data_IF_049561926483
#
_entry.id   IF_049561926483
#
_cell.length_a   1.000
_cell.length_b   1.000
_cell.length_c   1.000
_cell.angle_alpha   90.00
_cell.angle_beta   90.00
_cell.angle_gamma   90.00
#
_symmetry.space_group_name_H-M   'P 1'
#
loop_
_entity.id
_entity.type
_entity.pdbx_description
1 polymer ?
#
# COMPACT_ATOMS: atom_id res chain seq x y z
N UNK A 1 12.76 -23.09 41.98
CA UNK A 1 11.44 -22.58 41.06
C UNK A 1 11.70 -21.68 39.74
N UNK A 2 11.11 -21.82 38.95
CA UNK A 2 10.99 -21.01 37.43
C UNK A 2 10.74 -19.99 38.20
N UNK A 3 11.51 -18.90 37.34
CA UNK A 3 11.71 -17.30 37.78
C UNK A 3 10.27 -16.75 37.30
N UNK A 4 9.95 -17.35 35.95
CA UNK A 4 8.74 -16.93 34.63
C UNK A 4 7.86 -17.17 35.75
N UNK A 5 7.64 -18.91 36.36
CA UNK A 5 6.19 -18.66 36.99
C UNK A 5 5.94 -18.06 38.03
N UNK A 6 6.90 -17.43 38.62
CA UNK A 6 6.78 -16.32 39.96
C UNK A 6 5.88 -14.95 39.66
N UNK A 7 6.75 -14.54 38.47
CA UNK A 7 5.98 -13.57 37.44
C UNK A 7 4.64 -13.81 37.33
N UNK A 8 4.41 -14.72 36.42
CA UNK A 8 3.27 -15.02 35.93
C UNK A 8 2.13 -15.03 37.38
N UNK A 9 2.26 -15.77 38.31
CA UNK A 9 1.89 -15.75 39.49
C UNK A 9 1.35 -14.34 40.30
N UNK A 10 2.70 -13.28 39.98
CA UNK A 10 2.47 -12.09 40.05
C UNK A 10 1.53 -10.92 39.54
N UNK A 11 1.45 -11.52 37.94
CA UNK A 11 0.09 -11.00 37.23
C UNK A 11 -1.02 -11.57 37.26
N UNK A 12 -1.30 -13.00 38.22
CA UNK A 12 -2.01 -13.57 38.07
C UNK A 12 -3.15 -12.74 39.24
N UNK A 13 -2.05 -12.38 40.42
CA UNK A 13 -2.80 -11.68 41.48
C UNK A 13 -2.85 -10.19 41.07
N UNK A 14 -2.39 -9.21 40.21
CA UNK A 14 -3.00 -8.06 39.63
C UNK A 14 -3.71 -8.10 38.55
N UNK A 15 -5.11 -7.50 39.10
CA UNK A 15 -6.60 -7.59 38.05
C UNK A 15 -6.09 -7.47 36.91
N UNK A 16 -5.43 -7.33 35.88
CA UNK A 16 -5.07 -7.28 34.52
C UNK A 16 -5.11 -9.17 34.06
N UNK A 17 -6.89 -9.09 34.23
CA UNK A 17 -7.00 -10.49 33.16
C UNK A 17 -6.46 -10.86 32.43
N UNK A 18 -6.36 -9.49 31.18
CA UNK A 18 -6.12 -9.93 29.73
C UNK A 18 -4.18 -9.86 29.35
N UNK A 19 -3.60 -9.56 30.42
CA UNK A 19 -2.42 -9.04 30.57
C UNK A 19 -1.58 -10.37 30.92
N UNK A 20 -2.28 -11.12 31.77
CA UNK A 20 -2.00 -12.32 32.71
C UNK A 20 -1.62 -13.07 31.29
N UNK A 21 -3.23 -13.11 30.74
CA UNK A 21 -3.22 -14.44 29.65
C UNK A 21 -2.41 -14.10 28.05
N UNK A 22 -1.82 -13.05 28.07
CA UNK A 22 -0.96 -13.16 27.36
C UNK A 22 0.62 -13.47 27.23
N UNK A 23 0.83 -13.09 28.85
CA UNK A 23 2.22 -12.91 29.79
C UNK A 23 2.25 -15.12 29.77
N UNK A 24 1.31 -16.00 30.25
CA UNK A 24 0.60 -16.93 29.94
C UNK A 24 1.39 -17.50 29.01
N UNK A 25 0.93 -17.15 27.18
CA UNK A 25 1.22 -17.49 26.62
C UNK A 25 2.49 -17.41 26.17
N UNK A 26 3.36 -16.18 25.79
CA UNK A 26 4.66 -15.34 25.60
C UNK A 26 5.50 -16.67 26.24
N UNK A 27 5.46 -16.90 27.52
CA UNK A 27 5.88 -17.78 28.12
C UNK A 27 6.10 -19.45 27.62
N UNK A 28 4.97 -20.21 27.47
CA UNK A 28 4.54 -21.62 27.06
C UNK A 28 5.44 -21.33 25.27
N UNK A 29 5.18 -20.03 24.45
CA UNK A 29 5.59 -20.04 23.23
C UNK A 29 7.53 -19.74 23.31
N UNK A 30 7.90 -18.87 24.48
CA UNK A 30 9.05 -19.15 24.42
C UNK A 30 9.95 -20.40 25.15
N UNK A 31 9.15 -20.96 25.69
CA UNK A 31 9.63 -22.71 25.93
C UNK A 31 10.40 -22.53 27.32
N UNK A 32 10.06 -21.49 27.98
CA UNK A 32 10.04 -20.76 29.21
C UNK A 32 9.53 -21.53 30.01
N UNK A 33 8.47 -22.25 30.02
CA UNK A 33 7.39 -22.89 31.02
C UNK A 33 7.23 -23.78 30.35
N UNK A 34 6.74 -24.94 30.79
CA UNK A 34 5.79 -26.14 30.00
C UNK A 34 4.82 -26.29 30.26
N UNK A 35 4.10 -26.64 29.71
CA UNK A 35 2.51 -27.41 29.70
C UNK A 35 2.12 -27.47 31.06
N UNK A 36 2.68 -28.63 31.31
CA UNK A 36 2.17 -29.58 32.74
C UNK A 36 3.02 -28.35 33.90
N UNK A 37 3.82 -27.89 34.15
CA UNK A 37 4.13 -26.95 34.89
C UNK A 37 3.30 -25.58 34.99
N UNK A 38 2.03 -25.13 34.01
CA UNK A 38 1.15 -24.51 33.63
C UNK A 38 -0.57 -24.51 34.38
N UNK A 39 -0.51 -26.14 34.74
CA UNK A 39 -1.85 -26.28 35.14
C UNK A 39 -1.18 -26.99 36.48
N UNK A 40 -0.28 -27.25 37.21
CA UNK A 40 0.47 -27.79 38.35
C UNK A 40 -0.17 -26.48 38.87
N UNK A 41 0.95 -25.21 38.41
CA UNK A 41 1.43 -24.39 39.86
C UNK A 41 -0.11 -22.84 39.22
N UNK A 42 -0.74 -22.62 38.07
CA UNK A 42 -1.66 -21.57 37.41
C UNK A 42 -3.12 -22.37 37.53
N UNK A 43 -3.38 -23.70 37.69
CA UNK A 43 -4.89 -24.20 37.40
C UNK A 43 -5.10 -24.18 36.02
N UNK A 44 -4.03 -23.86 34.98
CA UNK A 44 -4.22 -23.63 33.49
C UNK A 44 -4.12 -25.25 32.94
N UNK A 45 -5.87 -25.66 32.51
CA UNK A 45 -5.23 -27.31 31.92
C UNK A 45 -5.10 -26.64 30.48
N UNK A 46 -3.78 -27.71 29.64
CA UNK A 46 -3.86 -27.58 28.05
C UNK A 46 -4.89 -27.60 27.14
N UNK A 47 -6.28 -27.80 27.21
CA UNK A 47 -6.99 -27.35 26.41
C UNK A 47 -7.58 -25.83 26.55
N UNK A 48 -7.26 -25.07 27.70
CA UNK A 48 -7.75 -23.62 27.96
C UNK A 48 -6.18 -22.76 26.89
N UNK A 49 -5.16 -23.59 27.41
CA UNK A 49 -4.20 -22.96 26.59
C UNK A 49 -3.93 -22.93 25.69
N UNK A 50 -4.64 -24.21 24.72
CA UNK A 50 -4.30 -24.04 23.59
C UNK A 50 -5.50 -22.98 22.99
N UNK A 51 -6.29 -22.62 23.92
CA UNK A 51 -7.91 -21.73 23.17
C UNK A 51 -6.46 -20.21 23.51
N UNK A 52 -6.12 -20.12 24.23
CA UNK A 52 -5.21 -18.88 24.45
C UNK A 52 -4.54 -18.85 23.79
N UNK A 53 -3.59 -19.27 23.30
CA UNK A 53 -2.63 -19.37 22.28
C UNK A 53 -3.48 -19.09 20.96
N UNK A 54 -4.05 -19.48 20.43
CA UNK A 54 -5.32 -19.57 19.05
C UNK A 54 -5.72 -18.04 19.15
N UNK A 55 -5.81 -17.39 20.17
CA UNK A 55 -6.70 -16.33 20.52
C UNK A 55 -5.29 -15.26 20.14
N UNK A 56 -4.12 -15.54 20.94
CA UNK A 56 -2.88 -14.62 20.90
C UNK A 56 -2.52 -14.73 19.45
N UNK A 57 -2.61 -15.65 19.21
CA UNK A 57 -2.12 -15.83 17.24
C UNK A 57 -2.82 -15.27 16.62
N UNK A 58 -4.32 -15.00 16.52
CA UNK A 58 -5.14 -14.66 15.67
C UNK A 58 -5.19 -12.55 16.57
N UNK A 59 -4.83 -12.56 17.22
CA UNK A 59 -4.89 -10.83 18.32
C UNK A 59 -3.71 -10.06 17.61
N UNK A 60 -2.83 -11.05 18.27
CA UNK A 60 -1.17 -9.95 18.47
C UNK A 60 -0.52 -10.41 17.20
N UNK A 61 -0.41 -11.78 16.68
CA UNK A 61 0.87 -12.46 15.67
C UNK A 61 0.28 -12.20 14.33
N UNK A 62 -0.83 -12.21 13.71
CA UNK A 62 -1.43 -12.16 12.61
C UNK A 62 -0.97 -10.86 12.09
N UNK A 63 -1.71 -10.09 13.47
CA UNK A 63 -1.39 -8.17 12.14
C UNK A 63 -0.20 -8.32 11.95
N UNK A 64 0.78 -8.98 12.84
CA UNK A 64 2.27 -8.56 12.39
C UNK A 64 2.80 -9.07 11.02
N UNK A 65 2.67 -10.70 11.48
CA UNK A 65 3.07 -11.40 10.14
C UNK A 65 2.14 -11.50 8.83
N UNK A 66 0.58 -10.62 8.67
CA UNK A 66 0.15 -10.17 7.67
C UNK A 66 -0.58 -8.71 8.09
N UNK A 67 0.27 -7.87 7.89
CA UNK A 67 -0.21 -6.22 8.23
C UNK A 67 -1.58 -6.29 6.97
N UNK A 68 -2.24 -6.24 7.67
CA UNK A 68 -3.74 -6.45 6.99
C UNK A 68 -3.80 -5.37 5.81
N UNK A 69 -3.27 -5.77 4.90
CA UNK A 69 -2.99 -4.59 3.70
C UNK A 69 -4.55 -4.01 3.42
N UNK A 70 -5.44 -3.49 4.23
CA UNK A 70 -6.73 -2.35 3.85
C UNK A 70 -5.78 -1.09 3.70
N UNK A 71 -5.30 -1.29 2.44
CA UNK A 71 -5.56 -0.62 1.47
C UNK A 71 -6.94 -0.82 0.80
N UNK A 72 -7.74 0.56 1.90
CA UNK A 72 -8.96 1.07 1.69
C UNK A 72 -9.12 1.68 -0.02
N UNK A 73 -8.82 0.70 -0.77
CA UNK A 73 -9.17 1.39 -1.92
C UNK A 73 -10.01 2.94 -2.09
N UNK A 74 -9.70 4.04 -1.73
CA UNK A 74 -10.34 5.41 -1.69
C UNK A 74 -11.45 5.37 -2.73
N UNK A 75 -12.39 5.03 -2.15
CA UNK A 75 -13.62 5.04 -2.83
C UNK A 75 -13.43 6.23 -4.26
N UNK A 76 -13.50 5.99 -5.40
CA UNK A 76 -13.09 7.14 -6.57
C UNK A 76 -14.57 7.28 -6.42
N UNK A 77 -14.43 9.01 -6.27
CA UNK A 77 -15.78 9.65 -6.57
C UNK A 77 -15.52 9.65 -7.76
N UNK A 78 -17.36 8.83 -8.26
CA UNK A 78 -17.66 8.66 -9.85
C UNK A 78 -17.71 9.97 -10.16
N UNK A 79 -17.98 11.19 -9.65
CA UNK A 79 -18.36 12.73 -9.97
C UNK A 79 -16.68 12.98 -10.54
N UNK A 80 -15.33 12.57 -9.89
CA UNK A 80 -14.33 12.88 -10.07
C UNK A 80 -14.08 12.24 -11.09
N UNK A 81 -13.77 10.79 -11.16
CA UNK A 81 -13.69 10.14 -12.48
C UNK A 81 -13.80 10.69 -14.31
N UNK A 82 -15.64 11.16 -13.76
CA UNK A 82 -16.31 11.65 -14.74
C UNK A 82 -15.66 13.29 -15.27
N UNK A 83 -15.49 13.92 -14.45
CA UNK A 83 -14.65 15.31 -14.75
C UNK A 83 -13.61 14.98 -15.19
N UNK A 84 -12.77 13.91 -14.76
CA UNK A 84 -11.08 13.66 -15.56
C UNK A 84 -11.99 13.29 -17.08
N UNK A 85 -12.18 12.31 -17.03
CA UNK A 85 -12.69 12.01 -18.55
C UNK A 85 -13.12 13.19 -19.68
N UNK A 86 -13.61 13.99 -19.12
CA UNK A 86 -14.27 15.16 -19.78
C UNK A 86 -13.10 15.99 -20.26
N UNK A 87 -12.22 16.44 -19.13
CA UNK A 87 -10.88 17.21 -19.19
C UNK A 87 -10.36 16.69 -20.36
N UNK A 88 -9.84 14.93 -20.42
CA UNK A 88 -9.62 14.81 -21.33
C UNK A 88 -9.61 14.55 -23.00
N UNK A 89 -11.08 14.57 -23.18
CA UNK A 89 -11.93 14.81 -24.42
C UNK A 89 -11.39 15.89 -24.67
N UNK A 90 -12.09 16.85 -24.21
CA UNK A 90 -11.67 18.20 -24.47
C UNK A 90 -10.59 18.32 -25.03
N UNK A 91 -9.44 18.15 -24.22
CA UNK A 91 -7.94 18.28 -24.75
C UNK A 91 -7.61 17.49 -25.88
N UNK A 92 -7.75 16.67 -26.33
CA UNK A 92 -7.70 16.06 -26.97
C UNK A 92 -8.45 16.41 -28.48
N UNK A 93 -9.63 16.84 -28.32
CA UNK A 93 -10.49 17.61 -29.45
C UNK A 93 -9.37 18.67 -29.37
N UNK A 94 -9.09 19.61 -28.95
CA UNK A 94 -8.12 21.00 -28.90
C UNK A 94 -7.12 20.74 -29.60
N UNK A 95 -6.14 19.49 -29.61
CA UNK A 95 -4.99 18.66 -30.06
C UNK A 95 -4.85 18.66 -31.60
N UNK A 96 -6.38 17.93 -31.99
CA UNK A 96 -6.62 17.50 -33.08
C UNK A 96 -6.56 18.85 -33.83
N UNK A 97 -7.62 19.70 -32.94
CA UNK A 97 -7.77 21.45 -34.23
C UNK A 97 -6.18 21.89 -34.42
N UNK A 98 -5.36 21.50 -33.08
CA UNK A 98 -4.34 22.55 -33.36
C UNK A 98 -3.33 22.18 -34.60
N UNK A 99 -3.55 20.31 -34.44
CA UNK A 99 -2.84 19.60 -35.62
C UNK A 99 -3.18 20.02 -37.06
N UNK A 100 -4.88 20.33 -37.12
CA UNK A 100 -5.04 20.31 -38.42
C UNK A 100 -5.08 21.80 -38.72
N UNK A 101 -4.78 22.62 -37.98
CA UNK A 101 -4.12 24.24 -38.34
C UNK A 101 -3.24 24.13 -38.70
N UNK A 102 -1.73 23.31 -38.10
CA UNK A 102 -0.32 23.65 -38.58
C UNK A 102 -0.23 23.00 -39.97
N UNK A 103 -1.08 21.63 -40.20
CA UNK A 103 -0.75 21.29 -41.38
C UNK A 103 -1.34 21.94 -42.45
N UNK A 104 -2.95 22.89 -42.27
CA UNK A 104 -3.40 23.75 -43.04
C UNK A 104 -2.85 25.00 -42.86
N UNK A 105 -1.43 25.54 -42.78
CA UNK A 105 -0.41 26.50 -42.42
C UNK A 105 0.70 26.07 -43.29
N UNK A 106 1.30 24.63 -42.74
CA UNK A 106 2.28 24.10 -44.09
C UNK A 106 1.96 24.16 -45.32
N UNK A 107 0.52 23.86 -45.41
CA UNK A 107 -0.04 23.04 -46.71
C UNK A 107 -0.02 24.68 -47.46
N UNK A 108 -0.37 25.98 -47.01
CA UNK A 108 -0.21 27.17 -47.72
C UNK A 108 1.09 27.27 -47.38
N UNK A 109 1.72 27.56 -46.78
CA UNK A 109 3.31 28.09 -47.00
C UNK A 109 4.11 27.16 -48.45
N UNK A 110 3.58 26.07 -48.58
CA UNK A 110 4.44 25.10 -49.83
C UNK A 110 3.88 25.08 -50.76
N UNK A 111 2.36 25.93 -50.98
CA UNK A 111 1.58 26.62 -52.22
C UNK A 111 2.21 27.77 -52.59
N UNK A 112 2.63 29.09 -51.62
CA UNK A 112 3.40 30.34 -52.00
C UNK A 112 4.71 29.69 -52.26
N UNK A 113 5.42 29.07 -51.51
CA UNK A 113 7.26 28.53 -51.76
C UNK A 113 6.92 28.10 -53.34
N UNK A 114 6.21 27.46 -53.53
CA UNK A 114 6.08 26.82 -55.15
C UNK A 114 5.69 27.67 -56.03
N UNK A 115 4.73 28.38 -55.79
CA UNK A 115 3.94 29.98 -56.89
C UNK A 115 5.31 31.12 -56.93
N UNK A 116 5.58 31.55 -55.30
CA UNK A 116 6.58 32.52 -55.73
C UNK A 116 7.86 32.66 -55.60
N UNK A 117 8.22 31.42 -55.71
CA UNK A 117 9.61 30.97 -55.64
C UNK A 117 10.57 31.04 -54.38
N UNK A 118 9.78 32.12 -53.13
CA UNK A 118 10.19 33.03 -51.67
C UNK A 118 10.43 31.76 -51.23
N UNK A 119 11.56 31.95 -50.72
CA UNK A 119 11.42 30.60 -49.73
C UNK A 119 11.03 30.99 -48.24
N UNK A 120 10.00 30.59 -47.54
CA UNK A 120 9.26 31.23 -46.00
C UNK A 120 9.77 30.30 -45.20
N UNK A 121 9.78 29.18 -45.12
CA UNK A 121 10.52 28.53 -44.15
C UNK A 121 12.42 28.46 -44.50
N UNK A 122 13.21 28.67 -43.06
CA UNK A 122 14.15 28.36 -43.12
C UNK A 122 14.56 27.00 -43.33
N UNK A 123 15.83 26.90 -44.23
CA UNK A 123 16.05 25.55 -44.67
C UNK A 123 17.13 24.63 -43.76
N UNK A 124 16.83 23.35 -43.20
CA UNK A 124 17.12 23.29 -41.84
C UNK A 124 18.33 23.32 -42.04
N UNK A 125 19.48 24.04 -41.47
CA UNK A 125 20.78 24.03 -41.29
C UNK A 125 21.80 23.15 -40.49
N UNK A 126 23.25 22.78 -41.21
CA UNK A 126 23.86 21.89 -40.94
C UNK A 126 23.85 21.02 -39.57
N UNK A 127 23.12 20.25 -39.44
CA UNK A 127 23.55 19.74 -38.02
C UNK A 127 24.40 19.13 -37.32
N UNK A 128 24.38 19.95 -36.25
CA UNK A 128 25.95 20.19 -35.30
C UNK A 128 26.01 18.89 -35.42
N UNK A 129 27.51 18.10 -35.68
CA UNK A 129 27.95 16.74 -35.25
C UNK A 129 27.99 16.54 -33.96
N UNK A 130 27.41 15.97 -33.29
CA UNK A 130 27.04 15.37 -31.92
C UNK A 130 28.60 15.33 -31.12
N UNK A 131 29.13 15.50 -30.30
CA UNK A 131 30.20 15.15 -29.60
C UNK A 131 30.10 14.54 -28.72
#
# INVERSE_FOLDING_TARGET
>A
MNTHLNDLLGYKKKKTRHLFRWKVVEAYRAERVQASELEETLGIPLKELRRLNRNYFRLRLLPLLQPQNRRKTMKRDADYVKTLERKLADMEKENQFLRLQAEAYQTVIQIAEEQFNIPIVKKPGARRPKN
#
